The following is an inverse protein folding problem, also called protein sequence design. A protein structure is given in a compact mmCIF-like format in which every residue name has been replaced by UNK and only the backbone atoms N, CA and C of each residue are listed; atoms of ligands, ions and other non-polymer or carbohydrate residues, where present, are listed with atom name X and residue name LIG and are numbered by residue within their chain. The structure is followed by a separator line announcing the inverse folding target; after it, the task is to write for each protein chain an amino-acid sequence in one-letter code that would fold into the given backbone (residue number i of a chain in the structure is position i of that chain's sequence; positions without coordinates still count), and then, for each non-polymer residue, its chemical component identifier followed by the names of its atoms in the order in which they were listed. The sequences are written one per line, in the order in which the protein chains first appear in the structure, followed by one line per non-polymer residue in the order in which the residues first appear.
data_IF_462401039081
#
_entry.id   IF_462401039081
#
_cell.length_a   1.000
_cell.length_b   1.000
_cell.length_c   1.000
_cell.angle_alpha   90.00
_cell.angle_beta   90.00
_cell.angle_gamma   90.00
#
_symmetry.space_group_name_H-M   'P 1'
#
loop_
_entity.id
_entity.type
_entity.pdbx_description
1 polymer ?
#
# COMPACT_ATOMS: atom_id res chain seq x y z
N UNK A 1 32.20 -1.42 0.95
CA UNK A 1 31.03 -0.86 1.27
C UNK A 1 31.08 0.18 0.55
N UNK A 2 29.71 0.11 -0.45
CA UNK A 2 28.75 1.43 -0.76
C UNK A 2 28.13 1.37 -0.45
N UNK A 3 27.25 2.80 0.11
CA UNK A 3 26.69 3.44 0.77
C UNK A 3 25.56 3.60 -0.25
N UNK A 4 24.97 2.74 -1.13
CA UNK A 4 23.41 3.20 -2.02
C UNK A 4 22.59 4.05 -1.75
N UNK A 5 22.78 5.20 -1.38
CA UNK A 5 22.15 6.12 -0.98
C UNK A 5 21.56 6.97 -2.07
N UNK A 6 21.52 6.19 -3.41
CA UNK A 6 21.46 6.91 -4.92
C UNK A 6 19.91 6.28 -5.43
N UNK A 7 19.20 7.29 -5.32
CA UNK A 7 17.86 7.52 -5.75
C UNK A 7 17.73 6.40 -7.41
N UNK A 8 19.07 6.81 -7.83
CA UNK A 8 19.49 6.42 -9.28
C UNK A 8 19.61 4.84 -9.37
N UNK A 9 20.11 4.80 -8.41
CA UNK A 9 20.82 3.08 -8.38
C UNK A 9 19.46 2.12 -7.69
N UNK A 10 18.80 2.74 -6.64
CA UNK A 10 16.96 1.89 -6.52
C UNK A 10 16.22 2.29 -7.87
N UNK A 11 16.15 3.33 -8.42
CA UNK A 11 16.13 3.22 -10.11
C UNK A 11 16.28 1.80 -11.09
N UNK A 12 17.80 1.88 -11.06
CA UNK A 12 18.45 1.03 -11.63
C UNK A 12 18.27 -0.37 -11.60
N UNK A 13 18.41 -0.54 -10.21
CA UNK A 13 18.29 -1.97 -9.45
C UNK A 13 16.72 -2.37 -9.96
N UNK A 14 15.78 -1.29 -9.94
CA UNK A 14 14.10 -1.78 -10.10
C UNK A 14 14.07 -2.04 -11.71
N UNK A 15 14.69 -1.27 -12.36
CA UNK A 15 14.50 -1.54 -14.04
C UNK A 15 15.52 -2.29 -14.78
N UNK A 16 16.43 -2.90 -13.66
CA UNK A 16 17.78 -3.99 -14.98
C UNK A 16 17.34 -5.20 -13.94
N UNK A 17 16.87 -5.36 -13.03
CA UNK A 17 16.73 -6.60 -12.51
C UNK A 17 15.44 -7.09 -12.76
N UNK A 18 14.58 -7.87 -13.15
CA UNK A 18 13.28 -8.91 -12.91
C UNK A 18 12.47 -8.37 -11.50
N UNK A 19 11.91 -7.35 -11.40
CA UNK A 19 11.14 -7.10 -10.67
C UNK A 19 10.29 -8.66 -9.73
N UNK A 20 10.69 -8.79 -8.27
CA UNK A 20 10.59 -9.84 -7.73
C UNK A 20 9.54 -9.46 -6.41
N UNK A 21 8.16 -9.79 -5.96
CA UNK A 21 7.35 -9.85 -5.35
C UNK A 21 7.96 -9.95 -3.70
N UNK A 22 7.38 -9.32 -2.93
CA UNK A 22 7.87 -9.19 -1.39
C UNK A 22 7.75 -10.68 -1.19
N UNK A 23 8.35 -11.32 -0.23
CA UNK A 23 8.16 -13.42 -0.06
C UNK A 23 7.10 -13.01 1.56
N UNK A 24 5.65 -14.15 0.74
CA UNK A 24 4.44 -14.49 1.60
C UNK A 24 3.53 -13.03 1.17
N UNK A 25 3.75 -11.72 0.29
CA UNK A 25 2.90 -11.18 -0.11
C UNK A 25 2.12 -12.00 -0.99
N UNK A 26 2.63 -12.48 -2.38
CA UNK A 26 1.46 -13.01 -3.37
C UNK A 26 0.28 -13.59 -2.84
N UNK A 27 1.17 -14.86 -1.70
CA UNK A 27 0.42 -15.45 -0.67
C UNK A 27 -0.82 -15.06 0.22
N UNK A 28 -0.65 -14.00 0.82
CA UNK A 28 -1.40 -13.18 1.34
C UNK A 28 -2.70 -12.81 0.69
N UNK A 29 -2.86 -11.56 -0.22
CA UNK A 29 -3.39 -11.53 -1.56
C UNK A 29 -3.78 -12.79 -1.88
N UNK A 30 -3.32 -14.20 -2.47
CA UNK A 30 -4.46 -15.13 -2.77
C UNK A 30 -5.05 -15.72 -2.03
N UNK A 31 -5.06 -15.57 0.02
CA UNK A 31 -5.14 -15.86 1.16
C UNK A 31 -6.98 -14.69 0.67
N UNK A 32 -6.48 -13.12 0.92
CA UNK A 32 -7.56 -12.70 0.86
C UNK A 32 -8.50 -12.34 -0.32
N UNK A 33 -8.19 -12.92 -1.47
CA UNK A 33 -9.14 -13.23 -2.92
C UNK A 33 -9.85 -14.41 -2.65
N UNK A 34 -9.07 -15.68 -2.13
CA UNK A 34 -10.15 -16.69 -1.61
C UNK A 34 -11.33 -16.85 -0.76
N UNK A 35 -11.11 -15.64 0.14
CA UNK A 35 -11.87 -14.77 1.39
C UNK A 35 -13.04 -14.32 0.49
N UNK A 36 -13.04 -13.29 -0.65
CA UNK A 36 -13.72 -12.05 -0.77
C UNK A 36 -14.56 -12.77 -1.93
N UNK A 37 -15.50 -11.96 -1.90
CA UNK A 37 -16.54 -12.79 -3.35
C UNK A 37 -16.06 -12.24 -4.37
N UNK A 38 -16.20 -13.29 -5.39
CA UNK A 38 -15.10 -13.89 -7.03
C UNK A 38 -15.60 -12.18 -7.32
N UNK A 39 -16.26 -11.18 -7.36
CA UNK A 39 -16.73 -10.11 -7.70
C UNK A 39 -15.98 -8.81 -7.19
N UNK A 40 -14.95 -9.60 -6.10
CA UNK A 40 -14.49 -8.03 -5.43
C UNK A 40 -13.86 -7.33 -5.88
N UNK A 41 -13.63 -5.42 -6.22
CA UNK A 41 -12.64 -4.87 -7.01
C UNK A 41 -11.44 -4.97 -6.45
N UNK A 42 -10.63 -4.99 -7.14
CA UNK A 42 -8.77 -4.67 -6.28
C UNK A 42 -8.60 -3.11 -7.11
N UNK A 43 -8.29 -2.46 -6.28
CA UNK A 43 -7.77 -1.62 -6.55
C UNK A 43 -5.90 -1.22 -6.29
N UNK A 44 -5.33 -1.12 -7.16
CA UNK A 44 -3.77 -0.83 -6.86
C UNK A 44 -3.60 1.07 -6.83
N UNK A 45 -3.39 1.49 -5.42
CA UNK A 45 -3.05 2.78 -5.72
C UNK A 45 -1.36 2.96 -5.48
N UNK A 46 -0.50 3.69 -6.49
CA UNK A 46 0.63 4.08 -6.15
C UNK A 46 0.62 5.56 -6.03
N UNK A 47 1.68 6.37 -6.10
CA UNK A 47 2.17 7.32 -6.80
C UNK A 47 3.28 7.66 -7.11
N UNK A 48 3.49 6.50 -8.05
CA UNK A 48 4.43 6.40 -9.45
C UNK A 48 3.88 7.08 -10.32
N UNK A 49 4.97 7.65 -11.33
CA UNK A 49 4.12 8.35 -12.26
C UNK A 49 3.93 7.28 -13.65
N UNK A 50 2.85 7.99 -13.80
CA UNK A 50 2.01 6.89 -14.93
C UNK A 50 3.24 6.66 -16.27
N UNK A 51 4.03 6.66 -16.47
CA UNK A 51 5.14 6.11 -17.21
C UNK A 51 5.30 5.06 -16.90
N UNK A 52 5.20 4.39 -16.10
CA UNK A 52 5.62 2.90 -15.17
C UNK A 52 4.77 1.97 -15.62
N UNK A 53 3.16 2.08 -15.93
CA UNK A 53 2.34 1.91 -16.30
C UNK A 53 2.71 0.74 -16.92
N UNK A 54 3.27 -0.07 -17.64
CA UNK A 54 3.03 -1.22 -18.39
C UNK A 54 3.92 -1.80 -17.62
N UNK A 55 5.24 -1.12 -17.39
CA UNK A 55 5.89 -2.55 -15.56
C UNK A 55 4.92 -2.64 -14.85
N UNK A 56 4.68 -1.90 -14.20
CA UNK A 56 3.65 -1.96 -12.63
C UNK A 56 1.75 -2.77 -12.97
N UNK A 57 1.59 -2.39 -14.47
CA UNK A 57 0.69 -3.54 -14.76
C UNK A 57 1.27 -4.95 -14.97
N UNK A 58 2.43 -5.25 -15.58
CA UNK A 58 2.84 -6.24 -16.06
C UNK A 58 2.98 -7.43 -14.43
N UNK A 59 4.17 -6.57 -14.06
CA UNK A 59 3.98 -7.10 -12.91
C UNK A 59 3.20 -7.37 -11.58
N UNK A 60 2.12 -6.66 -11.33
CA UNK A 60 0.69 -7.06 -11.13
C UNK A 60 0.13 -7.83 -11.64
N UNK A 61 0.64 -8.19 -13.28
CA UNK A 61 -0.48 -9.49 -13.20
C UNK A 61 0.08 -10.39 -13.14
N UNK A 62 1.45 -10.87 -12.94
CA UNK A 62 2.37 -11.94 -12.78
C UNK A 62 2.18 -12.18 -11.58
N UNK A 63 1.87 -11.37 -10.40
CA UNK A 63 2.22 -11.94 -9.06
C UNK A 63 0.63 -11.50 -7.77
N UNK A 64 -0.12 -10.95 -8.46
CA UNK A 64 -1.35 -10.15 -7.97
C UNK A 64 -2.41 -10.29 -8.39
N UNK A 65 -3.83 -10.56 -7.78
CA UNK A 65 -4.80 -10.16 -8.34
C UNK A 65 -4.95 -9.69 -9.02
N UNK A 66 -6.27 -9.34 -10.69
CA UNK A 66 -6.27 -8.37 -11.23
C UNK A 66 -7.06 -7.24 -10.48
N UNK A 67 -7.18 -5.92 -11.22
CA UNK A 67 -7.98 -4.89 -10.54
C UNK A 67 -7.46 -4.04 -11.73
N UNK A 68 -7.72 -2.39 -11.31
CA UNK A 68 -7.69 -0.94 -11.21
C UNK A 68 -6.30 -0.37 -10.66
N UNK A 69 -5.55 -0.06 -12.31
CA UNK A 69 -3.79 0.16 -11.08
C UNK A 69 -4.51 2.07 -11.24
N UNK A 70 -3.97 2.65 -10.29
CA UNK A 70 -4.63 3.94 -10.25
C UNK A 70 -2.85 4.77 -9.49
N UNK A 71 -2.29 5.45 -10.91
CA UNK A 71 -1.08 6.04 -10.65
C UNK A 71 -1.32 7.55 -10.93
N UNK A 72 0.07 8.56 -10.71
CA UNK A 72 -0.23 9.87 -10.73
C UNK A 72 0.02 10.52 -12.37
N UNK A 73 -0.77 11.31 -12.19
CA UNK A 73 -1.23 12.12 -13.85
C UNK A 73 0.27 12.56 -13.91
N UNK A 74 1.23 12.49 -13.37
CA UNK A 74 2.37 13.76 -13.18
C UNK A 74 3.67 12.85 -14.49
N UNK A 75 3.68 13.28 -15.63
CA UNK A 75 4.97 12.66 -16.68
C UNK A 75 6.41 13.45 -16.60
N UNK A 76 7.28 12.54 -15.85
CA UNK A 76 8.55 13.01 -15.90
C UNK A 76 9.39 13.11 -17.01
N UNK A 77 10.07 14.10 -17.19
CA UNK A 77 11.26 14.28 -17.85
C UNK A 77 12.26 14.29 -17.83
N UNK A 78 12.69 14.66 -16.26
CA UNK A 78 13.57 14.73 -15.84
C UNK A 78 13.82 13.76 -14.22
N UNK A 79 15.20 13.64 -14.32
CA UNK A 79 15.38 12.26 -12.90
C UNK A 79 14.94 12.71 -11.92
N UNK A 80 15.01 14.38 -11.55
CA UNK A 80 15.01 15.26 -10.86
C UNK A 80 13.06 15.34 -10.31
N UNK A 81 12.68 15.31 -11.16
CA UNK A 81 11.11 14.99 -11.45
C UNK A 81 10.51 14.02 -11.03
N UNK A 82 11.18 12.77 -11.37
CA UNK A 82 10.53 11.73 -10.75
C UNK A 82 10.53 11.93 -9.54
N UNK A 83 11.88 11.74 -8.67
CA UNK A 83 12.02 11.76 -7.47
C UNK A 83 11.37 12.64 -6.63
N UNK A 84 11.16 13.69 -7.07
CA UNK A 84 9.95 14.73 -6.46
C UNK A 84 8.76 13.94 -6.41
N UNK A 85 8.21 13.91 -7.44
CA UNK A 85 7.09 12.93 -7.60
C UNK A 85 6.92 11.56 -6.79
N UNK A 86 7.75 10.90 -6.47
CA UNK A 86 7.66 9.87 -5.62
C UNK A 86 8.06 10.21 -4.44
N UNK A 87 8.58 11.43 -3.83
CA UNK A 87 8.48 11.85 -2.77
C UNK A 87 7.13 13.31 -1.89
N UNK A 88 6.49 13.66 -2.86
CA UNK A 88 5.36 14.88 -2.20
C UNK A 88 4.39 14.46 -2.50
N UNK A 89 3.60 14.91 -1.66
CA UNK A 89 2.09 14.97 -1.50
C UNK A 89 2.06 13.66 -1.72
N UNK A 90 2.47 12.60 -1.25
CA UNK A 90 2.14 11.30 -1.60
C UNK A 90 0.76 10.63 -0.76
N UNK A 91 0.58 11.60 0.66
CA UNK A 91 -0.12 11.16 1.59
C UNK A 91 -1.99 11.66 0.79
N UNK A 92 -2.02 13.16 0.33
CA UNK A 92 -2.96 13.86 -0.21
C UNK A 92 -3.45 12.98 -1.11
N UNK A 93 -2.00 12.44 -2.15
CA UNK A 93 -2.80 11.54 -3.80
C UNK A 93 -3.12 10.27 -3.58
N UNK A 94 -3.61 9.74 -2.54
CA UNK A 94 -3.57 8.49 -1.80
C UNK A 94 -4.86 8.72 -1.00
N UNK A 95 -5.08 10.01 -0.15
CA UNK A 95 -6.28 9.92 0.40
C UNK A 95 -7.54 10.67 -0.93
N UNK A 96 -7.14 11.62 -1.78
CA UNK A 96 -7.94 11.94 -2.85
C UNK A 96 -8.40 10.43 -3.79
N UNK A 97 -6.93 9.81 -3.84
CA UNK A 97 -7.80 8.06 -4.58
C UNK A 97 -8.60 7.82 -3.66
N UNK A 98 -8.64 7.01 -2.29
CA UNK A 98 -9.46 6.48 -1.94
C UNK A 98 -10.69 7.15 -1.25
N UNK A 99 -11.11 8.49 -1.84
CA UNK A 99 -12.12 9.35 -1.76
C UNK A 99 -12.99 9.14 -3.11
N UNK A 100 -11.95 8.88 -4.11
CA UNK A 100 -12.31 8.09 -5.64
C UNK A 100 -13.35 7.34 -5.60
N UNK A 101 -12.49 6.15 -4.86
CA UNK A 101 -12.85 4.76 -4.46
C UNK A 101 -14.26 4.84 -4.01
N UNK A 102 -14.26 5.44 -2.77
CA UNK A 102 -15.16 5.81 -1.77
C UNK A 102 -16.76 6.22 -2.71
N UNK A 103 -16.81 6.78 -3.84
CA UNK A 103 -17.45 7.72 -3.98
C UNK A 103 -18.40 6.96 -4.89
N UNK A 104 -17.11 5.65 -5.51
CA UNK A 104 -17.95 4.26 -6.59
C UNK A 104 -18.15 3.16 -5.71
N UNK A 105 -17.48 3.43 -4.26
CA UNK A 105 -18.68 2.01 -3.62
C UNK A 105 -18.54 2.43 -2.33
N UNK A 106 -19.67 3.35 -1.92
CA UNK A 106 -19.70 3.82 -0.65
C UNK A 106 -20.57 2.65 0.54
N UNK A 107 -21.02 2.01 -0.12
CA UNK A 107 -21.43 1.02 0.09
C UNK A 107 -20.80 -0.57 0.66
N UNK A 108 -19.79 -0.52 -0.08
CA UNK A 108 -18.68 -1.65 -0.09
C UNK A 108 -17.39 -1.28 1.08
N UNK A 109 -17.20 -2.16 1.95
CA UNK A 109 -16.25 -2.17 3.40
C UNK A 109 -15.28 -2.68 2.03
N UNK A 110 -14.33 -1.92 2.76
CA UNK A 110 -13.00 -2.02 2.46
C UNK A 110 -11.44 -2.54 3.48
N UNK A 111 -10.78 -3.67 2.41
CA UNK A 111 -9.35 -3.98 3.15
C UNK A 111 -8.40 -2.90 2.36
N UNK A 112 -7.70 -2.55 3.45
CA UNK A 112 -6.28 -1.57 2.73
C UNK A 112 -5.25 -2.24 3.03
N UNK A 113 -4.02 -2.59 2.13
CA UNK A 113 -2.73 -3.33 2.71
C UNK A 113 -2.31 -2.31 1.96
N UNK A 114 -1.14 -1.49 2.76
CA UNK A 114 0.30 -0.57 2.60
C UNK A 114 1.07 -1.24 3.26
N UNK A 115 1.95 -0.46 3.15
CA UNK A 115 3.30 0.00 4.29
C UNK A 115 4.19 0.67 5.36
N UNK A 116 5.42 0.85 5.50
CA UNK A 116 5.41 1.91 6.12
C UNK A 116 6.45 2.87 5.59
N UNK A 117 7.08 2.62 4.22
CA UNK A 117 8.05 3.15 3.60
C UNK A 117 7.39 4.51 3.27
N UNK A 118 6.39 4.84 3.57
CA UNK A 118 5.57 5.31 2.79
C UNK A 118 3.99 6.36 3.50
N UNK A 119 3.45 7.35 3.04
CA UNK A 119 2.40 8.12 4.19
C UNK A 119 1.17 6.64 4.03
N UNK A 120 1.39 5.37 3.48
CA UNK A 120 0.08 5.02 3.95
C UNK A 120 -0.53 4.34 4.93
N UNK A 121 0.05 4.38 6.38
CA UNK A 121 -0.67 4.66 7.84
C UNK A 121 -1.55 5.83 7.96
N UNK A 122 -0.64 7.48 7.84
CA UNK A 122 -1.26 8.22 7.31
C UNK A 122 -2.56 9.06 6.27
N UNK A 123 -2.52 8.24 5.32
CA UNK A 123 -3.67 8.17 4.54
C UNK A 123 -4.51 7.26 4.57
N UNK A 124 -4.67 6.07 5.34
CA UNK A 124 -5.26 5.41 5.61
C UNK A 124 -6.01 5.58 6.93
N UNK A 125 -5.29 6.65 7.63
CA UNK A 125 -6.01 6.76 9.50
C UNK A 125 -6.98 7.89 8.54
N UNK A 126 -6.25 8.90 8.12
CA UNK A 126 -7.30 10.00 7.09
C UNK A 126 -8.53 9.37 6.48
N UNK A 127 -8.31 8.49 5.47
CA UNK A 127 -9.36 7.86 4.95
C UNK A 127 -10.65 7.25 5.90
N UNK A 128 -9.74 6.49 7.28
CA UNK A 128 -10.90 6.02 8.25
C UNK A 128 -11.74 7.15 8.66
N UNK A 129 -11.56 8.52 9.02
CA UNK A 129 -11.80 9.24 9.88
C UNK A 129 -12.90 10.09 8.90
N UNK A 130 -12.58 10.72 7.66
CA UNK A 130 -13.66 10.60 6.29
C UNK A 130 -14.58 10.03 6.07
N UNK A 131 -14.82 8.56 6.16
CA UNK A 131 -15.43 7.85 5.75
C UNK A 131 -15.78 6.86 6.96
N UNK A 132 -16.21 7.43 7.88
CA UNK A 132 -16.58 6.34 9.36
C UNK A 132 -17.21 4.85 8.76
N UNK A 133 -16.75 3.81 8.97
CA UNK A 133 -17.24 2.47 9.03
C UNK A 133 -17.05 2.19 7.53
N UNK A 134 -16.50 2.61 6.91
CA UNK A 134 -16.68 2.13 5.47
C UNK A 134 -14.95 1.05 5.57
N UNK A 135 -14.17 1.31 5.98
CA UNK A 135 -12.95 0.96 5.66
C UNK A 135 -13.50 0.00 7.00
N UNK A 136 -13.22 -1.49 7.11
CA UNK A 136 -13.05 -2.71 7.82
C UNK A 136 -11.45 -3.28 8.43
N UNK A 137 -11.11 -3.24 7.46
CA UNK A 137 -9.58 -3.42 8.60
C UNK A 137 -8.30 -2.85 7.65
N UNK A 138 -7.27 -2.65 7.56
CA UNK A 138 -6.15 -1.87 7.51
C UNK A 138 -4.79 -2.79 8.23
N UNK A 139 -4.13 -3.39 7.03
CA UNK A 139 -2.80 -4.08 6.93
C UNK A 139 -1.74 -3.27 6.81
N UNK A 140 -0.96 -2.68 7.74
CA UNK A 140 0.56 -2.27 7.42
C UNK A 140 1.69 -3.28 7.50
N UNK A 141 2.42 -3.37 6.37
CA UNK A 141 3.41 -3.86 6.29
C UNK A 141 4.73 -3.02 6.35
N UNK A 142 5.24 -3.63 8.27
CA UNK A 142 6.65 -3.21 8.47
C UNK A 142 7.49 -3.35 7.55
N UNK A 143 8.41 -2.41 6.75
CA UNK A 143 9.21 -2.74 6.15
C UNK A 143 10.62 -2.32 7.15
N UNK A 144 11.97 -3.70 7.32
CA UNK A 144 13.20 -3.58 7.80
C UNK A 144 14.18 -3.78 7.07
N UNK A 145 14.06 -3.00 5.79
CA UNK A 145 15.05 -2.47 5.07
C UNK A 145 15.82 -1.76 5.21
N UNK A 146 17.16 -2.05 5.76
CA UNK A 146 17.61 -0.65 6.59
C UNK A 146 18.20 0.46 5.23
N UNK A 147 18.00 -0.06 3.91
CA UNK A 147 18.39 0.90 3.07
C UNK A 147 17.61 1.76 2.45
N UNK A 148 16.25 1.57 3.07
CA UNK A 148 15.51 2.46 3.34
C UNK A 148 15.58 3.93 3.98
N UNK A 149 15.49 4.98 3.46
CA UNK A 149 15.31 6.39 4.03
C UNK A 149 14.49 6.51 4.94
N UNK A 150 15.44 6.15 6.41
CA UNK A 150 14.52 7.05 7.06
C UNK A 150 13.56 5.79 7.98
N UNK A 151 14.01 4.50 7.73
CA UNK A 151 13.31 3.32 8.25
C UNK A 151 13.09 3.28 9.87
N UNK A 152 14.05 3.21 10.12
CA UNK A 152 13.52 3.71 12.12
C UNK A 152 12.41 4.37 12.33
N UNK A 153 12.71 5.67 12.22
CA UNK A 153 11.62 6.52 12.19
C UNK A 153 10.02 6.43 11.73
N UNK A 154 10.16 5.51 10.22
CA UNK A 154 8.88 5.11 10.36
C UNK A 154 8.18 4.02 10.65
N UNK A 155 9.01 3.10 11.33
CA UNK A 155 8.30 1.86 11.91
C UNK A 155 8.58 2.49 13.20
N UNK A 156 8.46 3.41 14.31
CA UNK A 156 8.17 3.44 15.09
C UNK A 156 6.94 3.49 15.80
N UNK A 157 6.41 2.89 16.79
CA UNK A 157 5.09 2.51 17.05
C UNK A 157 4.72 4.09 17.52
N UNK A 158 5.10 5.14 17.93
CA UNK A 158 4.38 6.32 17.91
C UNK A 158 3.81 6.93 17.10
N UNK A 159 4.61 6.74 15.47
CA UNK A 159 3.59 6.84 14.54
C UNK A 159 2.85 6.26 14.04
N UNK A 160 2.04 4.96 14.20
CA UNK A 160 1.38 4.40 14.04
C UNK A 160 0.14 4.50 14.94
N UNK A 161 0.61 4.99 16.12
CA UNK A 161 -0.50 5.23 17.04
C UNK A 161 -1.07 7.03 16.62
N UNK A 162 0.05 7.57 16.55
CA UNK A 162 -0.85 9.09 15.87
C UNK A 162 -1.64 8.90 14.51
N UNK A 163 -1.17 8.26 13.56
CA UNK A 163 -2.26 7.79 12.53
C UNK A 163 -3.30 7.03 12.64
N UNK A 164 -3.67 6.51 13.22
CA UNK A 164 -4.82 6.14 13.73
C UNK A 164 -5.49 6.06 15.16
N UNK A 165 -5.11 7.47 15.64
CA UNK A 165 -5.74 7.81 16.62
C UNK A 165 -7.26 8.08 16.45
N UNK A 166 -7.70 7.51 17.02
CA UNK A 166 -9.19 7.21 16.82
C UNK A 166 -9.65 6.44 16.31
N UNK A 167 -9.39 5.38 16.10
CA UNK A 167 -9.58 4.56 15.20
C UNK A 167 -9.55 3.40 16.05
N UNK A 168 -10.66 2.61 16.20
CA UNK A 168 -10.43 1.00 17.29
C UNK A 168 -9.23 0.06 16.84
N UNK A 169 -8.85 -0.75 17.64
CA UNK A 169 -7.39 -1.34 17.40
C UNK A 169 -7.70 -2.38 16.62
N UNK A 170 -8.61 -2.91 16.67
CA UNK A 170 -9.22 -4.42 15.77
C UNK A 170 -9.90 -3.70 14.54
N UNK A 171 -9.45 -2.83 14.32
CA UNK A 171 -9.66 -1.93 12.61
C UNK A 171 -8.26 -2.54 11.88
N UNK A 172 -7.23 -1.73 12.69
CA UNK A 172 -6.09 -1.68 11.94
C UNK A 172 -4.75 -2.91 12.66
N UNK A 173 -4.13 -3.16 11.90
CA UNK A 173 -2.67 -4.26 12.40
C UNK A 173 -1.45 -3.88 11.21
N UNK A 174 -0.20 -3.74 12.35
CA UNK A 174 1.42 -3.25 11.74
C UNK A 174 1.66 -5.18 11.88
N UNK A 175 2.69 -5.62 10.59
CA UNK A 175 2.80 -7.06 10.95
C UNK A 175 4.29 -6.93 9.85
N UNK A 176 5.14 -7.68 10.08
CA UNK A 176 6.38 -7.75 9.41
C UNK A 176 6.24 -9.05 8.81
N UNK A 177 5.73 -10.20 9.20
CA UNK A 177 5.84 -11.28 8.09
C UNK A 177 4.57 -11.38 7.09
N UNK A 178 4.26 -11.40 5.93
CA UNK A 178 2.82 -11.90 5.89
C UNK A 178 2.07 -12.71 6.57
N UNK A 179 2.11 -13.79 7.01
CA UNK A 179 1.89 -15.04 7.82
C UNK A 179 1.87 -14.31 8.76
N UNK A 180 1.55 -13.30 10.07
CA UNK A 180 1.21 -12.89 10.81
C UNK A 180 -0.67 -12.70 10.61
N UNK A 181 -0.51 -12.41 8.91
CA UNK A 181 -1.98 -11.77 8.74
C UNK A 181 -2.75 -13.07 8.69
N UNK A 182 -2.51 -14.48 8.20
CA UNK A 182 -3.22 -15.33 8.66
C UNK A 182 -5.05 -15.36 9.34
N UNK A 183 -4.81 -15.07 11.42
CA UNK A 183 -5.04 -15.17 11.64
C UNK A 183 -6.61 -13.73 11.85
N UNK A 184 -5.85 -12.47 11.76
CA UNK A 184 -6.59 -11.40 11.03
C UNK A 184 -7.55 -11.51 10.11
N UNK A 185 -7.54 -12.52 9.07
CA UNK A 185 -8.19 -13.27 7.97
C UNK A 185 -8.87 -13.64 8.28
N UNK A 186 -8.91 -14.68 8.99
CA UNK A 186 -9.81 -15.80 9.64
C UNK A 186 -11.21 -14.82 10.43
N UNK A 187 -10.40 -14.33 11.15
CA UNK A 187 -11.68 -13.13 12.07
C UNK A 187 -12.23 -12.46 11.32
N UNK A 188 -11.93 -11.97 10.39
CA UNK A 188 -12.60 -10.59 9.27
C UNK A 188 -13.67 -12.21 8.74
N UNK A 189 -13.19 -13.32 8.30
CA UNK A 189 -14.66 -14.32 7.75
C UNK A 189 -15.41 -14.73 8.70
N UNK A 190 -15.37 -15.00 10.01
CA UNK A 190 -15.92 -15.05 11.09
C UNK A 190 -17.18 -14.45 11.09
N UNK A 191 -16.83 -12.42 11.38
CA UNK A 191 -17.07 -11.60 11.41
C UNK A 191 -18.37 -11.48 10.30
N UNK A 192 -18.29 -12.09 9.78
CA UNK A 192 -19.65 -12.21 7.93
C UNK A 192 -20.54 -12.87 8.50
N UNK A 193 -20.80 -13.51 8.82
CA UNK A 193 -21.64 -14.75 9.30
C UNK A 193 -22.61 -13.78 10.45
#
# INVERSE_FOLDING_TARGET
MTQTSDPIGILRETLVNEPSPIKGMPELYAGLKAMLPQDTPWFYVSASPYNLYPFLRDFRNAFFPPGALMLRETSWRTLAGLLSALTSGTEEYKVERLTKIHGWFPKRKMILVGDSTQSDPEAYGEACRLFPGWIRCILIRKVLDEAAVGISEKNEPARFDVAFKGIPKEVWHVFEEPEECNQILRDLTRKNH
#
